data_IF_599546909873
#
_entry.id   IF_599546909873
#
_cell.length_a   1.000
_cell.length_b   1.000
_cell.length_c   1.000
_cell.angle_alpha   90.00
_cell.angle_beta   90.00
_cell.angle_gamma   90.00
#
_symmetry.space_group_name_H-M   'P 1'
#
loop_
_entity.id
_entity.type
_entity.pdbx_description
1 polymer ?
#
# COMPACT_ATOMS: atom_id res chain seq x y z
N UNK A 1 -16.28 -12.12 -9.08
CA UNK A 1 -16.12 -11.16 -8.04
C UNK A 1 -17.19 -10.96 -6.73
N UNK A 2 -18.53 -11.30 -7.08
CA UNK A 2 -19.69 -11.22 -6.04
C UNK A 2 -19.31 -12.10 -5.28
N UNK A 3 -19.16 -13.35 -5.51
CA UNK A 3 -18.55 -14.65 -4.25
C UNK A 3 -17.76 -13.80 -3.28
N UNK A 4 -16.82 -13.19 -3.61
CA UNK A 4 -15.47 -12.60 -3.29
C UNK A 4 -15.90 -11.65 -2.02
N UNK A 5 -16.79 -10.66 -2.29
CA UNK A 5 -17.64 -9.10 -1.64
C UNK A 5 -18.81 -9.98 -0.99
N UNK A 6 -19.66 -10.78 -1.61
CA UNK A 6 -20.40 -11.86 -0.45
C UNK A 6 -19.54 -11.63 0.90
N UNK A 7 -18.15 -12.92 0.72
CA UNK A 7 -17.09 -13.31 1.58
C UNK A 7 -17.16 -11.96 2.49
N UNK A 8 -16.38 -10.93 1.92
CA UNK A 8 -16.41 -9.73 2.53
C UNK A 8 -17.12 -9.21 3.87
N UNK A 9 -18.53 -9.36 3.34
CA UNK A 9 -19.61 -8.31 4.08
C UNK A 9 -19.73 -9.39 5.08
N UNK A 10 -19.60 -10.55 5.26
CA UNK A 10 -19.19 -11.24 6.68
C UNK A 10 -19.01 -10.90 7.30
N UNK A 11 -17.56 -10.27 7.24
CA UNK A 11 -16.71 -9.71 8.31
C UNK A 11 -16.99 -8.06 8.41
N UNK A 12 -17.94 -7.14 7.65
CA UNK A 12 -18.39 -5.63 7.22
C UNK A 12 -17.10 -5.20 6.91
N UNK A 13 -16.35 -5.74 5.30
CA UNK A 13 -15.01 -5.64 5.36
C UNK A 13 -15.29 -4.98 3.88
N UNK A 14 -15.38 -3.78 3.73
CA UNK A 14 -15.54 -3.33 2.16
C UNK A 14 -13.92 -3.11 1.31
N UNK A 15 -13.28 -2.87 2.12
CA UNK A 15 -11.62 -3.40 1.30
C UNK A 15 -11.28 -4.69 0.71
N UNK A 16 -11.38 -4.89 -0.24
CA UNK A 16 -10.75 -6.08 -1.26
C UNK A 16 -8.90 -6.22 -1.77
N UNK A 17 -8.13 -5.96 -0.91
CA UNK A 17 -6.83 -6.58 -1.50
C UNK A 17 -6.21 -7.42 -2.27
N UNK A 18 -5.58 -6.98 -3.47
CA UNK A 18 -4.41 -7.14 -4.45
C UNK A 18 -3.16 -6.74 -4.02
N UNK A 19 -2.48 -8.19 -3.89
CA UNK A 19 -1.18 -8.03 -2.48
C UNK A 19 -0.20 -7.36 -4.14
N UNK A 20 -0.10 -7.76 -5.24
CA UNK A 20 0.59 -7.04 -6.46
C UNK A 20 0.08 -7.30 -7.47
N UNK A 21 -0.03 -7.35 -8.85
CA UNK A 21 -0.27 -8.04 -9.90
C UNK A 21 0.52 -9.30 -10.27
N UNK A 22 -0.42 -10.33 -10.64
CA UNK A 22 0.14 -11.33 -11.33
C UNK A 22 1.02 -11.58 -11.95
N UNK A 23 2.43 -12.15 -11.40
CA UNK A 23 3.36 -12.16 -12.19
C UNK A 23 4.42 -10.58 -12.05
N UNK A 24 4.20 -9.92 -11.13
CA UNK A 24 4.82 -8.39 -10.84
C UNK A 24 4.93 -7.77 -12.53
N UNK A 25 6.51 -7.12 -12.63
CA UNK A 25 6.06 -6.48 -14.02
C UNK A 25 7.13 -6.72 -14.39
N UNK A 26 7.65 -7.75 -14.48
CA UNK A 26 8.78 -8.34 -15.26
C UNK A 26 8.98 -7.98 -16.93
N UNK A 27 7.36 -7.51 -17.60
CA UNK A 27 7.39 -7.41 -18.80
C UNK A 27 6.36 -6.86 -18.72
N UNK A 28 6.07 -5.67 -19.79
CA UNK A 28 5.24 -4.47 -19.72
C UNK A 28 3.54 -4.93 -19.88
N UNK A 29 3.64 -5.81 -20.80
CA UNK A 29 2.54 -6.96 -21.08
C UNK A 29 1.51 -7.31 -19.92
N UNK A 30 1.87 -7.47 -19.03
CA UNK A 30 1.82 -7.82 -17.55
C UNK A 30 0.56 -6.80 -17.25
N UNK A 31 1.07 -5.42 -17.11
CA UNK A 31 0.55 -4.03 -16.94
C UNK A 31 -1.16 -4.45 -17.56
N UNK A 32 -1.07 -4.09 -18.75
CA UNK A 32 -1.80 -4.22 -20.04
C UNK A 32 -2.98 -5.32 -19.32
N UNK A 33 -2.47 -6.63 -19.77
CA UNK A 33 -3.56 -7.68 -18.82
C UNK A 33 -4.15 -7.96 -17.61
N UNK A 34 -3.09 -7.07 -16.76
CA UNK A 34 -3.98 -6.56 -15.25
C UNK A 34 -4.70 -5.65 -15.88
N UNK A 35 -4.56 -4.83 -16.31
CA UNK A 35 -5.97 -3.69 -16.63
C UNK A 35 -7.38 -4.01 -17.03
N UNK A 36 -6.91 -5.17 -18.30
CA UNK A 36 -8.18 -5.35 -18.93
C UNK A 36 -8.60 -6.59 -18.14
N UNK A 37 -8.40 -7.44 -17.57
CA UNK A 37 -8.51 -8.26 -16.68
C UNK A 37 -9.01 -7.91 -15.21
N UNK A 38 -8.70 -7.11 -14.79
CA UNK A 38 -9.27 -6.38 -13.51
C UNK A 38 -10.27 -5.07 -13.32
N UNK A 39 -10.47 -4.63 -14.47
CA UNK A 39 -11.71 -3.51 -14.63
C UNK A 39 -13.33 -4.37 -14.54
N UNK A 40 -13.44 -5.11 -15.36
CA UNK A 40 -15.09 -5.60 -14.73
C UNK A 40 -15.51 -5.82 -13.96
N UNK A 41 -14.25 -6.90 -13.39
CA UNK A 41 -14.31 -7.17 -11.76
C UNK A 41 -14.07 -5.85 -10.14
N UNK A 42 -13.52 -4.93 -11.01
CA UNK A 42 -13.25 -3.73 -9.92
C UNK A 42 -14.78 -3.15 -10.03
N UNK A 43 -15.24 -2.68 -11.65
CA UNK A 43 -16.93 -2.09 -11.44
C UNK A 43 -17.84 -2.94 -10.60
N UNK A 44 -17.66 -4.47 -10.87
CA UNK A 44 -18.49 -5.37 -10.13
C UNK A 44 -18.62 -5.24 -8.56
N UNK A 45 -17.39 -4.94 -8.44
CA UNK A 45 -17.05 -4.66 -6.67
C UNK A 45 -17.36 -3.80 -6.07
N UNK A 46 -17.35 -2.35 -6.69
CA UNK A 46 -17.88 -0.96 -6.92
C UNK A 46 -19.60 -1.19 -6.60
N UNK A 47 -20.38 -1.56 -7.78
CA UNK A 47 -21.44 -1.58 -7.90
C UNK A 47 -22.30 -2.34 -6.70
N UNK A 48 -21.46 -3.60 -5.86
CA UNK A 48 -21.99 -4.19 -4.72
C UNK A 48 -21.42 -3.56 -3.70
N UNK A 49 -20.79 -2.03 -3.67
CA UNK A 49 -20.38 -1.23 -2.39
C UNK A 49 -19.15 -1.81 -1.55
N UNK A 50 -18.16 -2.46 -2.62
CA UNK A 50 -16.59 -2.71 -1.66
C UNK A 50 -15.60 -2.11 -3.30
N UNK A 51 -14.46 -1.60 -2.56
CA UNK A 51 -13.64 -1.60 -3.21
C UNK A 51 -12.17 -2.11 -3.77
N UNK A 52 -12.07 -2.30 -4.90
CA UNK A 52 -10.79 -3.18 -4.70
C UNK A 52 -9.79 -2.50 -4.40
N UNK A 53 -8.42 -2.83 -3.98
CA UNK A 53 -7.69 -2.38 -3.33
C UNK A 53 -6.24 -3.03 -3.80
N UNK A 54 -5.19 -2.14 -4.19
CA UNK A 54 -4.09 -2.78 -4.82
C UNK A 54 -2.78 -2.22 -3.77
N UNK A 55 -2.36 -3.36 -3.46
CA UNK A 55 -1.03 -2.94 -3.14
C UNK A 55 0.51 -3.09 -3.49
N UNK A 56 1.55 -1.72 -3.57
CA UNK A 56 2.31 -1.37 -3.91
C UNK A 56 3.44 -2.19 -3.38
N UNK A 57 4.41 -2.44 -4.40
CA UNK A 57 6.12 -2.60 -3.99
C UNK A 57 6.54 -1.32 -4.66
N UNK A 58 7.85 -2.38 -5.12
CA UNK A 58 8.90 -1.13 -5.57
C UNK A 58 8.92 -1.39 -7.42
N UNK A 59 8.29 -2.45 -7.92
CA UNK A 59 8.48 -2.36 -9.46
C UNK A 59 7.24 -1.64 -9.77
N UNK A 60 6.25 -1.28 -9.65
CA UNK A 60 5.07 0.00 -9.83
C UNK A 60 5.90 1.56 -9.59
N UNK A 61 7.09 1.90 -9.49
CA UNK A 61 8.04 2.89 -9.69
C UNK A 61 8.76 2.39 -10.54
N UNK A 62 8.53 1.27 -11.46
CA UNK A 62 9.34 1.68 -13.01
C UNK A 62 8.36 2.18 -13.44
N UNK A 63 9.19 3.04 -14.90
CA UNK A 63 8.41 3.92 -15.80
C UNK A 63 8.13 3.12 -16.80
N UNK A 64 6.97 3.22 -17.14
CA UNK A 64 6.02 2.60 -18.50
C UNK A 64 7.00 3.65 -19.59
N UNK A 65 6.45 2.73 -20.69
CA UNK A 65 6.38 3.15 -22.69
C UNK A 65 6.37 4.60 -22.71
N UNK A 66 5.52 5.35 -21.69
CA UNK A 66 5.14 6.41 -21.55
C UNK A 66 5.69 7.98 -20.58
N UNK A 67 6.38 6.82 -19.90
CA UNK A 67 7.57 7.90 -19.41
C UNK A 67 6.42 8.01 -17.65
N UNK A 68 5.59 7.49 -17.78
CA UNK A 68 4.95 7.64 -16.33
C UNK A 68 5.05 6.01 -14.93
N UNK A 69 5.13 6.65 -14.30
CA UNK A 69 5.57 5.75 -13.18
C UNK A 69 3.75 4.51 -13.00
N UNK A 70 4.43 3.49 -13.58
CA UNK A 70 3.25 2.32 -13.10
C UNK A 70 1.79 2.19 -12.02
N UNK A 71 2.37 2.30 -10.98
CA UNK A 71 1.77 3.39 -10.13
C UNK A 71 0.94 4.65 -10.71
N UNK A 72 1.51 5.55 -10.68
CA UNK A 72 0.27 6.61 -11.32
C UNK A 72 -0.37 5.81 -12.70
N UNK A 73 -0.18 5.37 -13.52
CA UNK A 73 -0.93 4.74 -14.28
C UNK A 73 -2.54 3.75 -13.82
N UNK A 74 -1.83 3.17 -12.93
CA UNK A 74 -2.80 2.54 -12.23
C UNK A 74 -4.04 3.00 -11.52
N UNK A 75 -3.86 4.44 -11.10
CA UNK A 75 -4.53 5.89 -10.91
C UNK A 75 -5.34 6.39 -11.57
N UNK A 76 -4.39 6.06 -12.79
CA UNK A 76 -5.37 6.66 -14.02
C UNK A 76 -5.87 5.97 -14.97
N UNK A 77 -5.44 4.73 -15.24
CA UNK A 77 -6.38 3.36 -15.81
C UNK A 77 -7.84 2.90 -14.78
N UNK A 78 -7.92 3.14 -13.44
CA UNK A 78 -9.37 3.16 -12.98
C UNK A 78 -9.46 4.24 -12.33
N UNK A 79 -10.92 4.42 -11.89
CA UNK A 79 -11.57 5.23 -10.98
C UNK A 79 -11.24 5.23 -9.68
N UNK A 80 -11.72 6.04 -8.87
CA UNK A 80 -11.70 5.96 -7.32
C UNK A 80 -12.89 4.91 -7.03
N UNK A 81 -13.55 5.18 -7.28
CA UNK A 81 -14.94 3.90 -7.01
C UNK A 81 -14.59 2.74 -7.33
N UNK A 82 -13.29 2.37 -8.01
CA UNK A 82 -12.98 0.55 -8.85
C UNK A 82 -11.74 0.72 -8.11
N UNK A 83 -10.86 1.14 -7.92
CA UNK A 83 -9.48 1.28 -7.58
C UNK A 83 -8.85 2.10 -6.23
N UNK A 84 -8.72 2.01 -5.43
CA UNK A 84 -8.10 2.01 -4.08
C UNK A 84 -6.67 1.65 -3.88
N UNK A 85 -5.47 2.23 -2.94
CA UNK A 85 -4.27 1.96 -2.82
C UNK A 85 -4.19 1.48 -1.53
N UNK A 86 -3.82 0.21 -0.72
CA UNK A 86 -2.86 -0.19 0.42
C UNK A 86 -1.32 0.49 -0.17
N UNK A 87 -1.50 1.96 0.46
CA UNK A 87 -0.17 2.25 0.16
C UNK A 87 1.17 1.62 1.29
N UNK A 88 2.61 1.33 0.73
CA UNK A 88 3.23 0.79 1.39
C UNK A 88 4.06 1.55 1.19
N UNK A 89 4.53 2.30 2.86
CA UNK A 89 5.55 3.38 3.02
C UNK A 89 6.90 3.13 3.00
N UNK A 90 7.53 1.12 2.86
CA UNK A 90 8.78 0.70 3.03
C UNK A 90 8.98 0.89 1.36
N UNK A 91 8.09 0.31 0.86
CA UNK A 91 8.08 0.17 -0.90
C UNK A 91 8.41 1.47 -1.75
N UNK A 92 7.26 2.58 -1.22
CA UNK A 92 7.50 3.78 -1.82
C UNK A 92 8.98 4.19 -1.62
N UNK A 93 9.38 4.81 -0.27
CA UNK A 93 10.74 5.19 0.47
C UNK A 93 11.76 4.11 -0.53
N UNK A 94 11.74 3.05 0.09
CA UNK A 94 12.71 2.12 -1.47
C UNK A 94 13.11 2.26 -2.51
N UNK A 95 11.79 2.86 -3.13
CA UNK A 95 11.70 3.16 -4.12
C UNK A 95 12.26 4.73 -4.91
N UNK A 96 12.66 5.41 -4.07
CA UNK A 96 13.29 6.67 -3.83
C UNK A 96 12.60 7.81 -3.97
N UNK A 97 11.30 7.04 -3.24
CA UNK A 97 9.96 8.10 -3.36
C UNK A 97 10.03 8.57 -1.85
N UNK A 98 9.18 9.46 -1.55
CA UNK A 98 8.52 10.21 0.03
C UNK A 98 7.28 9.72 -0.27
N UNK A 99 7.07 8.91 0.65
CA UNK A 99 5.40 8.22 1.32
C UNK A 99 4.85 9.52 1.11
N UNK A 100 4.68 10.36 2.41
CA UNK A 100 3.99 11.17 2.54
C UNK A 100 3.67 12.14 1.34
N UNK A 101 4.32 12.53 1.11
CA UNK A 101 4.07 12.81 -0.75
C UNK A 101 2.97 12.02 -1.64
N UNK A 102 3.62 11.23 -1.51
CA UNK A 102 2.69 10.04 -2.34
C UNK A 102 1.22 9.50 -1.43
N UNK A 103 1.14 9.34 -0.34
CA UNK A 103 -0.18 9.78 0.31
C UNK A 103 -1.06 11.03 0.13
N UNK A 104 -0.51 11.82 -0.03
CA UNK A 104 -0.69 13.46 -0.65
C UNK A 104 -1.25 13.34 -1.72
N UNK A 105 -0.33 12.69 -2.76
CA UNK A 105 -0.90 12.68 -4.07
C UNK A 105 -1.89 11.95 -4.89
N UNK A 106 -2.16 10.42 -3.46
CA UNK A 106 -3.72 9.80 -3.79
C UNK A 106 -4.53 10.01 -2.79
N UNK A 107 -4.65 11.62 -2.16
CA UNK A 107 -5.58 11.56 -1.23
C UNK A 107 -6.57 11.15 -1.47
N UNK A 108 -7.87 10.61 -1.05
CA UNK A 108 -9.27 10.09 -1.37
C UNK A 108 -9.09 8.50 -1.67
N UNK A 109 -8.23 8.22 -1.97
CA UNK A 109 -7.69 6.86 -2.26
C UNK A 109 -6.92 5.76 -1.84
N UNK A 110 -6.56 5.84 -0.58
CA UNK A 110 -5.64 5.54 0.32
C UNK A 110 -6.39 5.29 1.63
N UNK A 111 -7.14 4.44 1.48
CA UNK A 111 -8.00 4.17 2.82
C UNK A 111 -7.42 3.52 3.83
N UNK A 112 -6.37 2.53 2.85
CA UNK A 112 -5.60 1.42 3.94
C UNK A 112 -4.28 2.17 3.65
N UNK A 113 -3.39 1.75 4.67
CA UNK A 113 -1.85 2.06 4.28
C UNK A 113 -1.14 0.53 5.50
N UNK A 114 -0.51 0.26 4.72
CA UNK A 114 1.20 -0.38 5.50
C UNK A 114 2.18 0.51 6.12
N UNK A 115 2.27 0.59 7.18
CA UNK A 115 3.11 1.39 7.85
C UNK A 115 4.45 -0.19 7.91
N UNK A 116 5.35 0.23 6.84
CA UNK A 116 6.60 -0.32 7.20
C UNK A 116 7.66 0.28 7.07
N UNK A 117 8.70 -0.30 8.11
CA UNK A 117 10.07 1.21 8.30
C UNK A 117 11.47 0.54 7.44
N UNK A 118 11.70 1.41 7.10
CA UNK A 118 13.41 1.34 6.41
C UNK A 118 14.33 1.78 7.35
N UNK A 119 15.15 0.65 7.30
CA UNK A 119 16.95 0.83 8.04
C UNK A 119 17.76 1.06 7.36
N UNK A 120 19.03 1.88 7.19
CA UNK A 120 20.27 1.02 7.10
C UNK A 120 21.24 0.58 7.74
N UNK A 121 21.51 -0.46 7.43
CA UNK A 121 22.65 -1.31 8.22
C UNK A 121 23.06 -2.01 7.70
N UNK A 122 24.32 -2.06 8.24
CA UNK A 122 26.07 -2.27 7.78
C UNK A 122 25.80 -2.11 5.85
N UNK A 123 25.81 -0.76 5.35
CA UNK A 123 25.13 0.20 4.35
C UNK A 123 24.20 -0.81 3.21
N UNK A 124 23.44 -1.99 4.14
CA UNK A 124 22.45 -2.17 3.45
C UNK A 124 21.11 -1.95 4.01
N UNK A 125 20.03 -1.95 3.42
CA UNK A 125 18.45 -1.54 3.46
C UNK A 125 18.02 -2.76 3.78
N UNK A 126 17.36 -2.54 5.03
CA UNK A 126 16.53 -3.68 5.82
C UNK A 126 15.02 -2.86 6.32
N UNK A 127 14.25 -4.10 6.17
CA UNK A 127 12.87 -3.88 7.04
C UNK A 127 13.82 -3.26 8.57
N UNK A 128 12.74 -2.64 9.48
CA UNK A 128 12.85 -2.13 10.97
C UNK A 128 11.26 -2.09 11.78
N UNK A 129 11.55 -2.05 12.77
CA UNK A 129 10.45 -1.53 13.21
C UNK A 129 10.38 -0.46 12.76
N UNK A 130 8.64 -0.12 12.82
CA UNK A 130 8.04 1.35 12.79
C UNK A 130 9.25 2.23 13.97
N UNK A 131 9.06 3.17 13.23
CA UNK A 131 9.90 4.27 14.06
C UNK A 131 11.11 4.44 14.63
N UNK A 132 11.74 3.08 14.49
CA UNK A 132 13.73 2.95 14.88
C UNK A 132 14.61 2.56 13.38
N UNK A 133 13.59 3.41 11.94
CA UNK A 133 14.03 3.19 10.79
C UNK A 133 13.91 4.95 10.20
N UNK A 134 14.41 5.36 8.91
CA UNK A 134 14.73 6.35 8.97
C UNK A 134 13.38 6.28 8.13
N UNK A 135 12.47 6.16 7.79
CA UNK A 135 10.94 6.98 7.58
C UNK A 135 10.67 7.67 8.66
N UNK A 136 10.26 8.56 8.27
CA UNK A 136 9.58 10.22 9.15
C UNK A 136 7.69 9.64 8.90
N UNK A 137 7.90 8.98 9.58
CA UNK A 137 6.51 8.71 10.25
C UNK A 137 5.58 9.71 10.86
N UNK A 138 5.59 10.73 11.51
CA UNK A 138 5.15 12.44 11.85
C UNK A 138 4.71 12.35 10.67
N UNK A 139 5.39 12.95 9.32
CA UNK A 139 4.94 12.95 7.95
C UNK A 139 3.91 12.11 7.45
N UNK A 140 4.05 10.98 7.31
CA UNK A 140 3.37 10.11 6.61
C UNK A 140 1.99 10.07 7.83
N UNK A 141 1.80 9.87 9.09
CA UNK A 141 0.38 9.79 9.72
C UNK A 141 -0.13 11.29 9.57
N UNK A 142 0.57 12.33 9.58
CA UNK A 142 0.01 13.66 8.98
C UNK A 142 -0.69 13.29 7.80
N UNK A 143 -0.05 13.00 7.07
CA UNK A 143 -0.32 12.94 5.40
C UNK A 143 -1.54 12.09 5.10
N UNK A 144 -1.63 11.09 6.11
CA UNK A 144 -2.68 9.73 5.95
C UNK A 144 -3.84 10.42 6.67
N UNK A 145 -3.76 10.88 8.00
CA UNK A 145 -4.71 11.72 8.67
C UNK A 145 -5.48 12.67 7.06
N UNK A 146 -4.62 13.67 6.88
CA UNK A 146 -5.45 14.55 5.88
C UNK A 146 -6.00 14.20 4.41
N UNK A 147 -5.26 12.93 4.34
CA UNK A 147 -5.77 11.80 2.73
C UNK A 147 -6.98 11.36 3.15
N UNK A 148 -7.88 11.13 4.64
CA UNK A 148 -8.55 10.03 4.81
C UNK A 148 -8.47 9.15 5.11
N UNK A 149 -7.49 8.30 5.50
CA UNK A 149 -6.86 6.99 5.58
C UNK A 149 -7.99 6.60 6.87
N UNK A 150 -8.22 4.93 7.04
CA UNK A 150 -9.08 4.63 7.83
C UNK A 150 -8.20 3.56 8.61
N UNK A 151 -7.51 3.28 7.87
CA UNK A 151 -6.86 2.25 8.21
C UNK A 151 -5.40 1.76 7.98
N UNK A 152 -4.63 1.79 9.30
CA UNK A 152 -2.94 1.76 8.84
C UNK A 152 -2.59 0.35 9.74
N UNK A 153 -1.75 -0.52 9.31
CA UNK A 153 -1.46 -1.54 8.80
C UNK A 153 -0.13 -2.13 9.16
N UNK A 154 0.55 -2.09 10.30
CA UNK A 154 1.92 -2.59 10.71
C UNK A 154 2.05 -3.64 10.16
N UNK A 155 3.52 -3.68 9.03
CA UNK A 155 4.06 -4.85 8.17
C UNK A 155 5.32 -5.00 8.69
N UNK A 156 6.16 -6.09 7.96
CA UNK A 156 7.32 -6.78 8.45
C UNK A 156 7.50 -7.67 8.28
N UNK A 157 7.69 -7.94 6.85
CA UNK A 157 8.22 -9.78 6.33
C UNK A 157 9.51 -9.84 6.72
N UNK A 158 10.18 -9.15 7.50
CA UNK A 158 11.63 -9.62 8.31
C UNK A 158 11.75 -9.19 9.23
N UNK A 159 11.62 -9.85 10.18
CA UNK A 159 12.37 -9.42 11.35
C UNK A 159 14.08 -10.03 11.72
N UNK A 160 14.91 -10.29 10.77
CA UNK A 160 15.99 -10.94 10.89
C UNK A 160 16.05 -12.19 11.91
N UNK A 161 16.99 -11.50 13.28
CA UNK A 161 17.28 -12.30 14.54
C UNK A 161 16.25 -12.11 15.94
N UNK A 162 15.45 -11.29 15.33
CA UNK A 162 14.34 -10.28 16.47
C UNK A 162 13.27 -11.69 16.05
N UNK A 163 12.15 -11.43 17.64
CA UNK A 163 11.10 -12.67 18.04
C UNK A 163 10.14 -11.40 17.06
N UNK A 164 9.65 -11.68 15.89
CA UNK A 164 8.17 -10.82 14.78
C UNK A 164 7.27 -10.49 16.53
N UNK A 165 6.77 -10.84 17.44
CA UNK A 165 5.70 -10.41 18.19
C UNK A 165 6.91 -9.15 19.11
N UNK A 166 7.74 -9.45 19.38
CA UNK A 166 8.42 -8.13 20.13
C UNK A 166 8.84 -6.46 19.30
N UNK A 167 9.09 -7.32 17.59
CA UNK A 167 9.06 -6.18 16.59
C UNK A 167 7.91 -5.49 16.47
N UNK A 168 6.72 -6.27 16.32
CA UNK A 168 5.40 -5.87 16.52
C UNK A 168 5.00 -5.04 17.75
N UNK A 169 5.67 -5.55 18.81
CA UNK A 169 5.12 -4.59 20.06
C UNK A 169 5.75 -3.58 20.22
N UNK A 170 6.68 -3.17 19.96
CA UNK A 170 7.43 -1.94 19.98
C UNK A 170 6.87 -1.48 18.64
N UNK A 171 6.63 -1.36 17.10
CA UNK A 171 6.25 -0.70 16.11
C UNK A 171 4.65 0.01 16.87
N UNK A 172 4.08 -0.94 17.34
CA UNK A 172 2.64 -0.15 18.11
C UNK A 172 2.98 0.74 19.54
N UNK A 173 4.18 0.40 20.25
CA UNK A 173 4.69 1.36 21.10
C UNK A 173 5.01 2.71 20.46
N UNK A 174 5.65 2.77 19.76
CA UNK A 174 6.48 3.90 18.50
C UNK A 174 5.32 4.34 17.97
N UNK A 175 4.08 4.02 17.28
CA UNK A 175 3.03 4.47 16.80
C UNK A 175 2.63 5.44 17.78
N UNK A 176 1.91 4.68 18.48
CA UNK A 176 1.08 5.36 20.19
C UNK A 176 1.65 6.62 20.34
N UNK A 177 3.08 6.41 20.70
CA UNK A 177 3.78 7.62 20.96
C UNK A 177 3.95 8.72 20.17
N UNK A 178 3.51 8.82 18.75
CA UNK A 178 3.54 9.09 17.66
C UNK A 178 1.86 9.83 17.61
N UNK A 179 0.94 9.46 18.51
CA UNK A 179 -0.32 10.00 18.68
C UNK A 179 -0.96 9.01 18.05
N UNK A 180 -0.71 7.54 17.41
CA UNK A 180 -1.95 7.13 16.61
C UNK A 180 -2.63 6.36 17.89
N UNK A 181 -4.33 6.60 17.35
CA UNK A 181 -4.93 5.62 18.31
C UNK A 181 -5.92 4.74 17.74
#
# INVERSE_FOLDING_TARGET
PEQTVAAHKLFDCKYIGIGCMPGGLERPEIYDNFVSDFHAPAKIMAENGALMMYHNHHFEFMRSNNGKLYLERLAEDFTPEELGFTLDTYWVQYSGGNPAEWIQKFSGRVPCIHLKDLAIVNREQRMAVVGEGNINFDAVLNAAESAGTEYALVEQDSCYDENPFDCLKRSYQNLVSMGLK
#
